data_IF_286749041064
#
_entry.id   IF_286749041064
#
_cell.length_a   1.000
_cell.length_b   1.000
_cell.length_c   1.000
_cell.angle_alpha   90.00
_cell.angle_beta   90.00
_cell.angle_gamma   90.00
#
_symmetry.space_group_name_H-M   'P 1'
#
loop_
_entity.id
_entity.type
_entity.pdbx_description
1 polymer ?
#
# COMPACT_ATOMS: atom_id res chain seq x y z
N UNK A 1 12.14 3.60 -9.67
CA UNK A 1 12.03 2.39 -10.32
C UNK A 1 11.25 3.03 -11.44
N UNK A 2 10.90 2.89 -12.72
CA UNK A 2 10.26 3.23 -13.74
C UNK A 2 9.01 2.07 -14.16
N UNK A 3 8.31 2.54 -14.66
CA UNK A 3 6.85 1.45 -15.09
C UNK A 3 7.61 0.39 -16.38
N UNK A 4 6.99 -1.59 -16.34
CA UNK A 4 7.06 -2.13 -16.94
C UNK A 4 7.08 -1.66 -18.71
N UNK A 5 6.10 -0.54 -18.69
CA UNK A 5 6.08 0.20 -20.20
C UNK A 5 7.25 0.78 -20.65
N UNK A 6 7.86 1.31 -19.77
CA UNK A 6 9.07 1.65 -20.32
C UNK A 6 10.24 0.97 -20.81
N UNK A 7 10.64 0.06 -19.39
CA UNK A 7 12.02 -1.10 -19.51
C UNK A 7 11.04 -2.30 -19.28
N UNK A 8 10.92 -2.93 -20.17
CA UNK A 8 10.62 -4.19 -20.15
C UNK A 8 10.93 -5.41 -18.90
N UNK A 9 12.23 -5.37 -18.74
CA UNK A 9 12.87 -6.10 -17.34
C UNK A 9 11.84 -5.71 -16.33
N UNK A 10 11.02 -5.03 -16.44
CA UNK A 10 10.52 -4.47 -14.97
C UNK A 10 8.96 -5.42 -14.89
N UNK A 11 8.71 -5.84 -15.83
CA UNK A 11 7.59 -6.39 -16.07
C UNK A 11 7.97 -7.97 -15.23
N UNK A 12 7.40 -8.20 -14.34
CA UNK A 12 7.52 -9.72 -13.42
C UNK A 12 7.71 -10.74 -14.83
N UNK A 13 6.30 -10.84 -15.17
CA UNK A 13 6.67 -12.72 -16.05
C UNK A 13 7.40 -12.51 -16.96
N UNK A 14 8.21 -11.60 -17.79
CA UNK A 14 9.40 -11.03 -18.25
C UNK A 14 10.39 -11.57 -17.90
N UNK A 15 10.45 -10.86 -17.01
CA UNK A 15 11.68 -10.85 -15.84
C UNK A 15 12.02 -12.39 -15.36
N UNK A 16 10.69 -13.42 -15.21
CA UNK A 16 10.70 -14.87 -14.90
C UNK A 16 11.77 -15.78 -16.44
N UNK A 17 11.00 -15.32 -17.44
CA UNK A 17 11.27 -15.84 -18.54
C UNK A 17 12.84 -15.83 -18.99
N UNK A 18 13.11 -14.74 -18.53
CA UNK A 18 14.85 -14.13 -18.63
C UNK A 18 15.52 -14.71 -17.44
N UNK A 19 15.23 -15.40 -16.35
CA UNK A 19 15.53 -16.20 -15.72
C UNK A 19 16.07 -16.18 -14.18
N UNK A 20 15.00 -14.37 -14.32
CA UNK A 20 15.40 -14.34 -12.61
C UNK A 20 14.30 -15.22 -11.45
N UNK A 21 15.15 -15.63 -10.39
CA UNK A 21 14.74 -16.40 -9.57
C UNK A 21 13.72 -15.73 -8.34
N UNK A 22 14.38 -14.53 -8.72
CA UNK A 22 13.31 -13.34 -7.83
C UNK A 22 13.27 -11.53 -8.34
N UNK A 23 12.05 -11.63 -8.34
CA UNK A 23 11.53 -10.05 -9.08
C UNK A 23 11.84 -9.17 -7.63
N UNK A 24 12.04 -7.56 -7.69
CA UNK A 24 11.84 -6.66 -7.11
C UNK A 24 11.48 -5.30 -8.11
N UNK A 25 9.96 -4.94 -7.75
CA UNK A 25 9.39 -4.23 -8.73
C UNK A 25 9.01 -2.74 -8.33
N UNK A 26 7.78 -2.30 -8.61
CA UNK A 26 7.25 -1.35 -7.88
C UNK A 26 5.59 -2.09 -7.66
N UNK A 27 5.42 -2.88 -8.57
CA UNK A 27 4.39 -4.12 -8.22
C UNK A 27 3.94 -4.93 -6.94
N UNK A 28 3.40 -4.45 -6.84
CA UNK A 28 2.88 -5.68 -5.03
C UNK A 28 2.62 -6.72 -4.82
N UNK A 29 2.70 -7.26 -6.87
CA UNK A 29 2.26 -8.38 -7.18
C UNK A 29 4.23 -9.03 -7.47
N UNK A 30 4.84 -8.20 -7.18
CA UNK A 30 6.67 -8.71 -6.99
C UNK A 30 6.74 -9.94 -5.77
N UNK A 31 7.71 -10.02 -6.16
CA UNK A 31 8.65 -10.89 -4.67
C UNK A 31 8.23 -10.03 -3.25
N UNK A 32 9.47 -8.74 -3.55
CA UNK A 32 9.71 -7.74 -2.91
C UNK A 32 9.18 -6.71 -3.07
N UNK A 33 8.39 -5.94 -3.03
CA UNK A 33 7.74 -4.52 -3.41
C UNK A 33 8.79 -3.72 -3.15
N UNK A 34 9.02 -2.63 -4.14
CA UNK A 34 9.79 -1.45 -3.88
C UNK A 34 8.89 -0.35 -4.68
N UNK A 35 7.73 0.15 -3.42
CA UNK A 35 6.95 1.08 -3.46
C UNK A 35 7.61 2.73 -3.42
N UNK A 36 7.04 3.60 -3.90
CA UNK A 36 7.92 5.13 -3.33
C UNK A 36 6.94 5.89 -2.41
N UNK A 37 6.81 5.01 -1.55
CA UNK A 37 6.07 5.01 0.06
C UNK A 37 6.72 4.93 1.58
N UNK A 38 6.94 5.59 2.36
CA UNK A 38 7.13 5.33 3.13
C UNK A 38 6.97 6.74 4.32
N UNK A 39 6.87 6.15 5.27
CA UNK A 39 6.97 7.30 6.55
C UNK A 39 8.01 8.07 6.47
N UNK A 40 9.26 7.73 6.52
CA UNK A 40 10.82 8.17 7.15
C UNK A 40 10.92 9.63 5.55
N UNK A 41 10.44 9.31 4.69
CA UNK A 41 10.85 10.12 3.06
C UNK A 41 9.69 10.86 2.69
N UNK A 42 8.36 10.80 3.51
CA UNK A 42 7.22 11.39 3.06
C UNK A 42 6.64 11.69 4.30
N UNK A 43 6.48 13.35 4.72
CA UNK A 43 5.57 13.36 5.87
C UNK A 43 4.18 13.59 5.91
N UNK A 44 3.48 12.45 5.49
CA UNK A 44 2.46 12.55 4.83
C UNK A 44 1.21 13.20 5.85
N UNK A 45 1.79 13.02 7.26
CA UNK A 45 1.14 13.57 7.98
C UNK A 45 0.87 15.64 8.42
N UNK A 46 1.71 15.95 7.62
CA UNK A 46 2.19 17.51 7.26
C UNK A 46 0.72 18.07 7.48
N UNK A 47 1.14 19.43 8.55
CA UNK A 47 -0.39 20.13 8.69
C UNK A 47 -0.59 20.96 7.08
N UNK A 48 -1.91 20.52 6.92
CA UNK A 48 -2.29 21.44 5.75
C UNK A 48 -2.18 22.88 5.80
N UNK A 49 -1.82 23.66 4.77
CA UNK A 49 -1.85 24.97 4.94
C UNK A 49 -2.81 25.81 3.88
N UNK A 50 -3.29 26.71 4.22
CA UNK A 50 -3.81 27.84 3.11
C UNK A 50 -3.54 27.48 1.95
N UNK A 51 -4.84 27.58 1.18
CA UNK A 51 -4.51 27.06 -0.50
C UNK A 51 -4.45 28.63 -0.47
N UNK A 52 -3.15 29.16 -1.37
CA UNK A 52 -3.45 30.68 -1.94
C UNK A 52 -2.93 31.03 -2.77
N UNK A 53 -3.09 30.20 -4.10
CA UNK A 53 -3.01 30.22 -5.44
C UNK A 53 -4.23 30.41 -5.92
N UNK A 54 -4.27 31.82 -7.08
CA UNK A 54 -5.81 31.30 -7.88
C UNK A 54 -6.31 30.48 -8.85
N UNK A 55 -4.63 29.42 -9.09
CA UNK A 55 -5.18 28.85 -10.15
C UNK A 55 -5.36 27.50 -9.14
N UNK A 56 -6.66 26.58 -9.60
CA UNK A 56 -7.43 25.42 -8.86
C UNK A 56 -5.91 24.32 -8.35
N UNK A 57 -5.07 24.44 -9.77
CA UNK A 57 -4.39 22.98 -9.54
C UNK A 57 -2.72 23.22 -10.41
N UNK A 58 -1.84 22.49 -9.82
CA UNK A 58 -0.66 22.70 -10.09
C UNK A 58 0.19 21.33 -11.03
N UNK A 59 0.48 21.51 -12.13
CA UNK A 59 1.57 20.36 -13.07
C UNK A 59 3.29 20.62 -13.16
N UNK A 60 3.65 19.65 -12.56
CA UNK A 60 5.13 19.55 -12.38
C UNK A 60 5.20 18.32 -13.20
N UNK A 61 5.17 18.11 -14.80
CA UNK A 61 5.14 17.58 -15.98
C UNK A 61 6.36 18.06 -17.18
N UNK A 62 7.64 17.33 -17.06
CA UNK A 62 8.51 17.69 -17.73
C UNK A 62 8.86 16.41 -19.08
N UNK A 63 7.89 15.11 -18.87
CA UNK A 63 8.31 14.03 -19.99
C UNK A 63 6.59 14.61 -20.93
N UNK A 64 7.35 14.72 -21.72
CA UNK A 64 6.20 15.00 -22.49
C UNK A 64 5.68 13.74 -23.52
N UNK A 65 6.67 12.63 -23.82
CA UNK A 65 6.38 11.53 -24.44
C UNK A 65 5.99 10.49 -23.67
N UNK A 66 4.65 10.62 -22.77
CA UNK A 66 3.88 9.78 -21.90
C UNK A 66 4.01 8.57 -22.52
N UNK A 67 3.72 7.61 -22.25
CA UNK A 67 2.82 6.16 -22.89
C UNK A 67 1.61 6.23 -22.34
N UNK A 68 1.08 7.16 -22.30
CA UNK A 68 -0.49 7.47 -21.74
C UNK A 68 -0.95 8.76 -22.10
N UNK A 69 -2.02 9.01 -21.93
CA UNK A 69 -3.35 9.88 -21.96
C UNK A 69 -3.25 11.12 -21.55
N UNK A 70 -2.15 11.44 -20.29
CA UNK A 70 -1.66 12.10 -19.82
C UNK A 70 -1.85 13.39 -19.93
N UNK A 71 -1.56 13.86 -20.93
CA UNK A 71 -0.88 15.60 -21.56
C UNK A 71 -2.59 16.07 -22.16
N UNK A 72 -3.52 14.89 -23.08
CA UNK A 72 -4.73 14.95 -23.48
C UNK A 72 -5.58 15.06 -22.46
N UNK A 73 -5.72 14.43 -20.98
CA UNK A 73 -6.18 14.63 -20.15
C UNK A 73 -5.97 16.07 -19.42
N UNK A 74 -4.73 16.49 -19.28
CA UNK A 74 -4.15 17.97 -18.75
C UNK A 74 -5.01 18.96 -19.92
N UNK A 75 -5.35 18.80 -21.17
CA UNK A 75 -5.71 19.59 -22.24
C UNK A 75 -7.12 19.52 -21.93
N UNK A 76 -7.41 18.02 -21.48
CA UNK A 76 -9.06 18.17 -21.01
C UNK A 76 -9.66 18.96 -19.79
N UNK A 77 -8.71 18.92 -19.14
CA UNK A 77 -9.49 19.78 -17.86
C UNK A 77 -9.17 21.47 -17.93
N UNK A 78 -8.01 21.45 -18.94
CA UNK A 78 -7.99 23.21 -19.45
C UNK A 78 -8.76 23.28 -19.88
N UNK A 79 -9.59 22.72 -21.45
CA UNK A 79 -10.70 23.12 -22.09
C UNK A 79 -11.83 22.90 -21.58
N UNK A 80 -12.13 22.30 -20.09
CA UNK A 80 -13.25 22.09 -18.78
C UNK A 80 -12.99 23.42 -18.39
N UNK A 81 -11.97 23.97 -18.53
CA UNK A 81 -11.94 25.49 -17.90
C UNK A 81 -11.52 26.00 -16.16
N UNK A 82 -10.59 24.39 -15.95
CA UNK A 82 -10.03 24.40 -14.58
C UNK A 82 -8.47 24.86 -15.35
N UNK A 83 -8.04 26.55 -14.19
CA UNK A 83 -6.99 26.99 -14.08
C UNK A 83 -5.64 26.00 -13.50
N UNK A 84 -4.70 25.83 -14.36
CA UNK A 84 -3.74 24.92 -14.19
C UNK A 84 -2.23 25.72 -14.35
N UNK A 85 -1.45 26.08 -13.54
CA UNK A 85 -0.12 26.31 -13.57
C UNK A 85 0.88 25.24 -13.39
N UNK A 86 1.19 25.24 -14.46
CA UNK A 86 2.05 24.21 -15.09
C UNK A 86 3.55 24.44 -15.14
N UNK A 87 4.33 24.39 -14.09
CA UNK A 87 5.95 24.25 -13.64
C UNK A 87 6.87 23.62 -14.87
N UNK A 88 6.44 22.42 -14.71
CA UNK A 88 7.10 21.15 -15.87
C UNK A 88 7.32 21.69 -17.06
N UNK A 89 8.72 21.05 -18.12
CA UNK A 89 8.95 21.26 -19.19
C UNK A 89 7.27 21.12 -20.23
N UNK A 90 6.40 20.77 -19.89
CA UNK A 90 5.20 20.42 -20.89
C UNK A 90 3.97 21.33 -20.18
N UNK A 91 3.64 22.27 -21.45
CA UNK A 91 3.12 23.78 -21.14
C UNK A 91 3.78 24.66 -20.56
N UNK A 92 4.39 24.58 -19.89
CA UNK A 92 5.45 25.67 -18.72
C UNK A 92 4.84 27.11 -19.03
N UNK A 93 3.81 27.04 -18.99
CA UNK A 93 3.04 28.31 -18.59
C UNK A 93 3.07 29.02 -16.99
N UNK A 94 4.17 28.82 -15.96
CA UNK A 94 4.15 29.15 -15.13
C UNK A 94 5.75 29.05 -14.70
N UNK A 95 6.87 29.69 -14.92
CA UNK A 95 8.24 29.64 -14.92
C UNK A 95 9.15 29.94 -14.53
N UNK A 96 8.00 30.05 -13.24
CA UNK A 96 9.38 30.53 -11.52
C UNK A 96 9.63 28.92 -11.50
N UNK A 97 10.85 29.02 -10.77
CA UNK A 97 11.30 28.04 -9.68
C UNK A 97 11.52 27.97 -8.34
N UNK A 98 10.75 26.81 -8.13
CA UNK A 98 9.83 26.65 -6.93
C UNK A 98 10.61 25.12 -6.22
N UNK A 99 11.01 25.11 -4.88
CA UNK A 99 10.45 23.68 -4.45
C UNK A 99 9.46 23.26 -4.63
N UNK A 100 9.13 21.97 -5.70
CA UNK A 100 7.64 21.24 -5.91
C UNK A 100 6.87 21.01 -4.99
N UNK A 101 7.30 20.53 -3.68
CA UNK A 101 6.12 20.38 -2.03
C UNK A 101 5.85 21.92 -1.68
N UNK A 102 6.72 22.57 -1.72
CA UNK A 102 6.56 23.92 -0.90
C UNK A 102 5.78 24.63 -2.10
N UNK A 103 5.69 24.71 -3.29
CA UNK A 103 4.43 25.17 -4.30
C UNK A 103 2.88 24.62 -3.98
N UNK A 104 3.18 23.05 -4.02
CA UNK A 104 1.93 21.72 -4.44
C UNK A 104 1.13 22.94 -2.85
N UNK A 105 1.75 22.88 -1.55
CA UNK A 105 1.02 23.27 -0.58
C UNK A 105 0.33 24.86 -0.71
N UNK A 106 0.25 25.26 -2.11
CA UNK A 106 -0.52 26.31 -1.76
C UNK A 106 -1.99 26.21 -2.71
N UNK A 107 -1.96 25.05 -3.35
CA UNK A 107 -2.95 24.89 -4.16
C UNK A 107 -3.95 23.87 -4.10
N UNK A 108 -5.29 23.64 -4.32
CA UNK A 108 -6.20 23.24 -4.02
C UNK A 108 -5.98 21.39 -4.45
N UNK A 109 -5.52 21.23 -5.97
CA UNK A 109 -5.28 20.06 -6.35
C UNK A 109 -3.69 20.26 -6.95
N UNK A 110 -3.20 18.45 -6.66
CA UNK A 110 -2.19 18.29 -7.51
C UNK A 110 -2.36 17.52 -8.51
N UNK A 111 -2.01 17.70 -9.95
CA UNK A 111 -2.06 16.79 -11.00
C UNK A 111 -0.91 15.91 -10.91
N UNK A 112 -0.89 14.97 -10.33
CA UNK A 112 -0.26 13.66 -9.89
C UNK A 112 -0.38 12.51 -11.09
N UNK A 113 -0.16 12.97 -12.83
CA UNK A 113 -0.02 12.31 -13.37
C UNK A 113 1.18 11.50 -13.59
N UNK A 114 1.22 10.16 -13.90
CA UNK A 114 2.39 9.12 -14.46
C UNK A 114 2.25 9.05 -15.76
N UNK A 115 3.44 8.61 -16.06
CA UNK A 115 4.07 8.49 -17.53
C UNK A 115 3.43 7.03 -17.95
N UNK A 116 2.68 6.07 -17.23
CA UNK A 116 2.30 5.21 -17.91
C UNK A 116 1.25 4.94 -16.91
N UNK A 117 -0.17 3.86 -17.41
CA UNK A 117 -0.98 3.30 -16.72
C UNK A 117 -1.06 1.96 -16.20
N UNK A 118 0.26 1.41 -15.39
CA UNK A 118 0.40 -0.06 -15.23
C UNK A 118 -0.02 0.24 -13.54
N UNK A 119 -0.32 -1.16 -13.33
CA UNK A 119 -1.11 -1.61 -11.87
C UNK A 119 0.27 -1.28 -10.68
N UNK A 120 -0.19 -0.66 -9.72
CA UNK A 120 0.95 -0.79 -8.65
C UNK A 120 1.88 0.65 -8.51
N UNK A 121 1.77 1.03 -10.14
CA UNK A 121 2.90 2.14 -10.43
C UNK A 121 2.38 3.69 -10.18
N UNK A 122 2.48 4.00 -8.86
CA UNK A 122 2.47 4.98 -7.94
C UNK A 122 3.31 6.31 -7.40
N UNK A 123 3.69 7.00 -7.81
CA UNK A 123 5.34 7.30 -7.52
C UNK A 123 5.04 8.30 -6.34
N UNK A 124 6.66 8.94 -6.71
CA UNK A 124 6.52 10.35 -5.80
C UNK A 124 5.69 11.16 -5.98
N UNK A 125 5.34 11.21 -7.26
CA UNK A 125 3.73 12.59 -7.84
C UNK A 125 2.48 12.53 -6.83
N UNK A 126 2.30 11.15 -6.28
CA UNK A 126 1.30 11.06 -5.04
C UNK A 126 1.74 11.33 -4.09
N UNK A 127 2.82 10.17 -3.58
CA UNK A 127 2.48 10.79 -2.26
C UNK A 127 2.96 12.45 -1.99
N UNK A 128 3.98 13.00 -2.32
CA UNK A 128 4.08 14.87 -2.63
C UNK A 128 3.05 15.58 -2.64
N UNK A 129 1.60 15.10 -3.04
CA UNK A 129 0.51 15.67 -3.12
C UNK A 129 0.03 15.66 -1.60
N UNK A 130 -0.38 13.80 -1.65
CA UNK A 130 -1.00 13.80 0.24
C UNK A 130 0.02 14.69 1.38
N UNK A 131 1.41 14.94 1.12
CA UNK A 131 2.22 15.49 2.24
C UNK A 131 1.71 17.33 1.86
N UNK A 132 1.90 17.53 0.93
CA UNK A 132 1.36 19.18 0.74
C UNK A 132 0.14 19.00 0.96
N UNK A 133 -0.61 18.08 1.36
CA UNK A 133 -2.37 18.17 1.77
C UNK A 133 -3.04 19.11 0.66
N UNK A 134 -2.73 18.58 -0.14
CA UNK A 134 -3.40 18.74 -2.15
C UNK A 134 -4.24 17.44 -2.79
N UNK A 135 -5.37 17.64 -3.11
CA UNK A 135 -6.18 16.69 -3.37
C UNK A 135 -5.39 16.12 -4.81
N UNK A 136 -4.63 14.67 -4.70
CA UNK A 136 -3.97 14.24 -6.07
C UNK A 136 -5.29 14.02 -7.06
N UNK A 137 -4.99 14.62 -8.22
CA UNK A 137 -5.52 14.27 -9.59
C UNK A 137 -4.73 13.22 -10.00
N UNK A 138 -5.38 12.23 -10.51
CA UNK A 138 -4.66 10.93 -11.40
C UNK A 138 -4.49 10.58 -12.57
N UNK A 139 -4.06 10.80 -13.05
CA UNK A 139 -4.02 10.03 -14.58
C UNK A 139 -2.67 8.74 -14.08
N UNK A 140 -2.86 7.12 -13.90
CA UNK A 140 -1.70 6.31 -13.74
C UNK A 140 -2.40 5.00 -13.46
N UNK A 141 -2.39 4.57 -12.57
CA UNK A 141 -2.47 3.31 -11.63
C UNK A 141 -3.69 2.82 -11.73
N UNK A 142 -4.71 1.90 -12.41
CA UNK A 142 -5.96 1.54 -12.66
C UNK A 142 -6.44 1.78 -11.36
N UNK A 143 -6.07 1.13 -10.31
CA UNK A 143 -6.06 1.05 -8.91
C UNK A 143 -5.26 1.95 -7.69
N UNK A 144 -5.61 3.20 -8.28
CA UNK A 144 -4.94 4.32 -7.14
C UNK A 144 -5.92 4.72 -5.87
N UNK A 145 -6.93 3.86 -5.86
CA UNK A 145 -7.87 3.63 -4.71
C UNK A 145 -7.17 3.00 -3.65
N UNK A 146 -6.59 1.47 -4.17
CA UNK A 146 -5.73 0.82 -3.19
C UNK A 146 -4.75 1.54 -2.08
N UNK A 147 -4.56 2.92 -2.95
CA UNK A 147 -3.10 3.62 -2.63
C UNK A 147 -3.50 5.20 -1.37
N UNK A 148 -4.82 5.15 -1.77
CA UNK A 148 -5.48 6.67 -1.39
C UNK A 148 -5.73 6.43 0.11
N UNK A 149 -5.62 7.48 1.13
CA UNK A 149 -5.70 7.25 2.13
C UNK A 149 -7.13 7.37 2.57
N UNK A 150 -7.88 8.11 1.98
CA UNK A 150 -9.55 7.47 2.59
C UNK A 150 -10.27 7.69 0.91
N UNK A 151 -11.13 7.05 0.84
CA UNK A 151 -12.23 7.13 -0.37
C UNK A 151 -12.47 8.34 -1.57
N UNK A 152 -12.56 9.56 -1.01
CA UNK A 152 -12.71 10.63 -0.93
C UNK A 152 -11.21 11.69 -1.42
N UNK A 153 -9.78 10.98 -1.00
CA UNK A 153 -8.69 11.74 -0.99
C UNK A 153 -8.53 11.61 -2.54
N UNK A 154 -8.79 10.99 -3.20
CA UNK A 154 -8.05 11.70 -4.56
C UNK A 154 -9.44 10.98 -6.00
N UNK A 155 -8.88 12.23 -7.06
CA UNK A 155 -9.62 12.18 -8.31
C UNK A 155 -9.25 11.59 -9.28
N UNK A 156 -9.48 10.13 -9.85
CA UNK A 156 -8.94 9.41 -10.59
C UNK A 156 -9.46 9.70 -12.02
N UNK A 157 -8.88 10.20 -12.81
CA UNK A 157 -9.48 10.32 -14.41
C UNK A 157 -8.67 8.84 -14.94
N UNK A 158 -9.57 7.98 -14.92
CA UNK A 158 -9.55 6.22 -15.39
C UNK A 158 -9.17 6.43 -16.69
N UNK A 159 -9.84 6.95 -17.99
CA UNK A 159 -9.98 7.17 -19.34
C UNK A 159 -10.30 8.77 -19.22
N UNK A 160 -9.68 9.06 -20.56
CA UNK A 160 -10.03 10.29 -21.15
C UNK A 160 -11.35 11.08 -20.60
N UNK A 161 -12.48 10.45 -21.53
CA UNK A 161 -13.75 10.98 -20.99
C UNK A 161 -14.07 10.85 -19.79
N UNK A 162 -13.48 10.59 -18.31
CA UNK A 162 -13.46 11.22 -17.38
C UNK A 162 -12.86 12.31 -16.76
N UNK A 163 -12.15 13.14 -17.34
CA UNK A 163 -11.65 14.50 -16.96
C UNK A 163 -12.70 15.69 -17.10
N UNK A 164 -13.63 15.52 -17.91
CA UNK A 164 -14.79 16.24 -17.80
C UNK A 164 -15.51 16.64 -15.83
N UNK A 165 -16.26 15.00 -16.12
CA UNK A 165 -16.47 15.00 -14.42
C UNK A 165 -15.59 14.65 -13.91
N UNK A 166 -14.32 14.69 -13.80
CA UNK A 166 -13.47 15.29 -12.92
C UNK A 166 -13.42 16.40 -12.60
N UNK A 167 -13.10 17.48 -13.78
CA UNK A 167 -12.92 18.93 -13.78
C UNK A 167 -14.04 19.37 -13.32
N UNK A 168 -15.98 18.73 -13.61
CA UNK A 168 -16.83 18.76 -12.90
C UNK A 168 -16.55 18.86 -10.81
N UNK A 169 -15.99 18.29 -10.77
CA UNK A 169 -15.98 17.18 -9.10
C UNK A 169 -14.91 18.37 -8.70
N UNK A 170 -13.58 18.97 -9.29
CA UNK A 170 -12.84 20.18 -9.12
C UNK A 170 -13.60 21.20 -8.79
N UNK A 171 -13.73 21.51 -9.49
CA UNK A 171 -15.02 23.10 -9.23
C UNK A 171 -16.25 22.85 -8.38
N UNK A 172 -16.95 21.89 -8.09
CA UNK A 172 -17.44 21.46 -6.91
C UNK A 172 -16.80 21.99 -5.48
N UNK A 173 -15.96 20.94 -5.46
CA UNK A 173 -14.74 21.13 -4.32
C UNK A 173 -14.39 22.31 -3.95
N UNK A 174 -13.57 22.79 -5.37
CA UNK A 174 -13.40 24.63 -5.20
C UNK A 174 -14.21 25.60 -4.40
N UNK A 175 -15.67 25.53 -5.03
CA UNK A 175 -17.00 26.38 -4.58
C UNK A 175 -17.06 25.76 -3.39
N UNK A 176 -17.04 24.56 -2.70
CA UNK A 176 -17.64 24.18 -1.40
C UNK A 176 -16.33 23.87 -0.28
N UNK A 177 -16.16 24.31 0.69
CA UNK A 177 -15.10 24.61 1.74
C UNK A 177 -15.42 22.93 2.48
N UNK A 178 -16.95 22.97 2.87
CA UNK A 178 -16.98 21.07 3.47
C UNK A 178 -16.95 20.44 2.59
N UNK A 179 -16.86 20.43 1.36
CA UNK A 179 -16.85 18.49 0.84
C UNK A 179 -15.24 18.81 0.55
N UNK A 180 -14.59 19.87 0.18
CA UNK A 180 -13.22 20.31 0.38
C UNK A 180 -12.70 19.27 1.44
N UNK A 181 -12.37 20.05 2.52
CA UNK A 181 -12.13 19.75 4.11
C UNK A 181 -12.77 17.89 4.19
N UNK A 182 -13.76 17.78 3.62
CA UNK A 182 -14.00 16.13 3.74
C UNK A 182 -12.95 15.52 3.07
N UNK A 183 -12.97 15.75 2.21
CA UNK A 183 -11.71 15.48 0.82
C UNK A 183 -10.14 14.74 2.02
N UNK A 184 -10.30 15.71 2.85
CA UNK A 184 -8.38 16.04 3.84
C UNK A 184 -8.80 15.17 5.27
N UNK A 185 -10.06 15.27 5.44
CA UNK A 185 -10.64 15.03 6.91
C UNK A 185 -9.29 13.95 7.81
N UNK A 186 -8.78 12.92 6.59
CA UNK A 186 -8.18 11.80 7.19
C UNK A 186 -6.47 12.46 7.44
N UNK A 187 -6.35 14.16 7.47
CA UNK A 187 -5.31 14.79 7.96
C UNK A 187 -5.44 14.95 9.45
N UNK A 188 -6.63 14.82 9.87
CA UNK A 188 -7.08 15.29 11.38
C UNK A 188 -7.08 13.61 12.29
N UNK A 189 -7.86 12.83 11.44
CA UNK A 189 -8.46 11.42 11.91
C UNK A 189 -7.71 10.32 11.64
N UNK A 190 -6.91 10.63 11.29
CA UNK A 190 -5.75 10.02 10.23
C UNK A 190 -5.76 8.95 9.09
N UNK A 191 -5.27 8.25 8.37
CA UNK A 191 -5.55 7.68 6.80
C UNK A 191 -6.34 6.17 7.88
N UNK A 192 -7.07 5.49 6.30
CA UNK A 192 -7.50 4.19 6.43
C UNK A 192 -6.34 3.48 7.28
N UNK A 193 -6.83 1.96 7.70
CA UNK A 193 -5.61 0.77 8.45
C UNK A 193 -5.01 0.29 7.42
N UNK A 194 -6.08 -0.07 5.87
CA UNK A 194 -5.43 -0.36 5.04
C UNK A 194 -4.02 0.39 4.15
N UNK A 195 -4.18 1.78 3.96
CA UNK A 195 -3.26 2.56 4.01
C UNK A 195 -2.20 2.92 4.86
N UNK A 196 -2.27 2.59 6.07
CA UNK A 196 -1.19 2.42 7.24
C UNK A 196 -0.65 1.28 7.07
N UNK A 197 -1.20 0.05 6.63
CA UNK A 197 -0.54 -1.21 6.11
C UNK A 197 0.04 -1.29 4.93
N UNK A 198 -0.14 -0.13 3.93
CA UNK A 198 0.22 -0.16 2.91
C UNK A 198 1.93 0.53 3.13
N UNK A 199 1.55 1.73 3.58
CA UNK A 199 3.23 2.51 4.19
C UNK A 199 3.62 1.74 5.03
N UNK A 200 3.66 1.63 6.08
CA UNK A 200 4.37 0.07 6.95
C UNK A 200 5.28 -0.72 6.11
N UNK A 201 5.18 -1.48 5.18
CA UNK A 201 5.55 -1.83 4.24
C UNK A 201 7.14 -1.06 4.08
N UNK A 202 7.17 0.03 4.29
CA UNK A 202 8.85 0.68 4.02
C UNK A 202 8.90 0.38 4.92
N UNK A 203 8.62 0.46 6.67
CA UNK A 203 9.46 0.63 8.34
C UNK A 203 10.72 -0.35 8.18
N UNK A 204 10.40 -1.68 7.15
CA UNK A 204 11.46 -2.53 7.06
C UNK A 204 12.13 -2.29 5.74
N UNK A 205 13.41 -1.77 4.73
CA UNK A 205 13.92 -1.54 4.30
C UNK A 205 13.98 -2.76 3.37
N UNK A 206 13.96 -2.53 1.63
CA UNK A 206 13.61 -3.50 0.97
C UNK A 206 14.70 -4.44 0.70
N UNK A 207 16.01 -4.39 1.25
CA UNK A 207 16.50 -5.08 1.13
C UNK A 207 16.93 -5.65 2.33
N UNK A 208 16.24 -5.44 3.20
CA UNK A 208 16.22 -6.71 4.57
C UNK A 208 14.46 -7.12 4.32
N UNK A 209 13.99 -6.77 3.67
CA UNK A 209 12.29 -7.52 3.31
C UNK A 209 12.78 -8.50 2.69
N UNK A 210 13.75 -8.23 1.45
CA UNK A 210 14.54 -9.74 0.74
C UNK A 210 14.85 -10.69 1.37
N UNK A 211 15.97 -10.18 2.30
CA UNK A 211 16.62 -11.39 3.32
C UNK A 211 15.62 -12.00 4.17
N UNK A 212 14.65 -11.52 4.39
CA UNK A 212 13.51 -12.40 4.78
C UNK A 212 12.70 -12.85 4.47
N UNK A 213 12.32 -12.74 3.26
CA UNK A 213 11.94 -13.09 1.75
C UNK A 213 12.75 -14.31 1.84
N UNK A 214 13.55 -14.53 1.18
CA UNK A 214 15.43 -15.42 0.54
C UNK A 214 15.39 -16.60 2.23
N UNK A 215 15.43 -16.01 3.60
CA UNK A 215 15.29 -16.73 4.02
C UNK A 215 14.23 -17.79 4.04
N UNK A 216 12.94 -17.53 4.19
CA UNK A 216 11.43 -18.04 4.43
C UNK A 216 11.68 -19.44 3.38
N UNK A 217 12.56 -18.89 2.17
CA UNK A 217 12.35 -19.96 0.88
C UNK A 217 13.24 -20.61 0.96
N UNK A 218 14.29 -20.87 1.69
CA UNK A 218 15.37 -21.61 1.95
C UNK A 218 14.85 -22.56 3.26
N UNK A 219 14.39 -21.74 3.98
CA UNK A 219 13.78 -22.55 5.22
C UNK A 219 12.60 -23.52 4.78
N UNK A 220 11.72 -23.55 3.68
CA UNK A 220 10.69 -23.85 3.06
C UNK A 220 11.21 -25.19 2.27
N UNK A 221 12.77 -25.09 1.93
CA UNK A 221 13.30 -25.86 1.48
C UNK A 221 13.96 -27.06 2.34
N UNK A 222 14.44 -26.57 3.45
CA UNK A 222 15.09 -27.30 4.18
C UNK A 222 14.20 -28.07 4.95
N UNK A 223 12.67 -27.66 5.16
CA UNK A 223 11.67 -28.41 6.18
C UNK A 223 11.06 -29.01 4.81
N UNK A 224 10.85 -29.53 4.23
CA UNK A 224 10.43 -30.55 2.80
C UNK A 224 11.73 -32.06 3.18
N UNK A 225 12.78 -31.63 3.88
CA UNK A 225 13.15 -32.73 3.88
C UNK A 225 13.34 -34.23 4.94
N UNK A 226 13.36 -35.02 4.85
CA UNK A 226 12.24 -36.15 5.74
C UNK A 226 12.71 -36.10 7.11
N UNK A 227 13.47 -35.17 7.44
CA UNK A 227 13.82 -34.93 8.97
C UNK A 227 12.74 -33.87 9.03
N UNK A 228 12.65 -33.43 9.29
CA UNK A 228 11.61 -31.87 9.61
C UNK A 228 9.95 -32.68 9.34
N UNK A 229 9.77 -33.24 7.99
CA UNK A 229 8.81 -33.70 7.81
C UNK A 229 7.41 -34.52 8.97
N UNK A 230 9.17 -35.14 10.11
CA UNK A 230 9.00 -35.93 11.04
C UNK A 230 8.22 -35.16 12.52
N UNK A 231 8.48 -34.12 12.44
CA UNK A 231 7.93 -32.92 13.76
C UNK A 231 6.31 -32.97 13.35
N UNK A 232 6.43 -33.42 14.62
CA UNK A 232 4.32 -33.56 14.97
C UNK A 232 4.24 -31.76 15.27
N UNK A 233 3.09 -31.44 14.40
CA UNK A 233 2.40 -30.01 14.17
C UNK A 233 0.85 -30.19 14.61
N UNK A 234 0.60 -31.31 14.90
CA UNK A 234 -0.55 -31.86 15.64
C UNK A 234 -0.92 -32.89 16.61
N UNK A 235 -1.56 -32.74 18.40
CA UNK A 235 -1.52 -33.86 19.04
C UNK A 235 -2.98 -34.02 19.05
N UNK A 236 -3.45 -35.66 18.80
CA UNK A 236 -4.80 -35.54 19.40
C UNK A 236 -4.80 -36.38 20.56
N UNK A 237 -5.49 -36.13 21.43
CA UNK A 237 -5.69 -36.88 22.86
C UNK A 237 -7.71 -37.15 23.03
N UNK A 238 -7.95 -38.31 23.09
CA UNK A 238 -9.38 -38.37 23.09
C UNK A 238 -9.85 -38.29 21.79
N UNK A 239 -11.18 -37.08 21.98
CA UNK A 239 -11.89 -36.47 20.76
C UNK A 239 -11.28 -35.05 20.25
N UNK A 240 -10.11 -34.60 21.43
CA UNK A 240 -9.47 -33.41 20.97
C UNK A 240 -8.41 -33.31 20.05
N UNK A 241 -8.13 -32.14 19.05
CA UNK A 241 -7.08 -31.83 18.48
C UNK A 241 -6.62 -30.84 18.48
N UNK A 242 -5.29 -30.73 18.76
CA UNK A 242 -4.50 -29.26 19.15
C UNK A 242 -3.89 -29.62 17.78
N UNK A 243 -3.60 -28.18 17.07
CA UNK A 243 -3.07 -28.02 15.99
C UNK A 243 -1.92 -26.58 15.95
N UNK A 244 -0.59 -27.08 16.19
CA UNK A 244 0.32 -26.12 15.93
C UNK A 244 0.24 -25.27 15.48
N UNK A 245 0.62 -23.82 14.92
CA UNK A 245 0.77 -22.86 13.85
C UNK A 245 1.95 -21.95 13.94
N UNK A 246 2.08 -20.99 13.08
CA UNK A 246 3.14 -20.60 13.23
C UNK A 246 3.03 -18.94 12.85
N UNK A 247 3.30 -18.04 13.57
CA UNK A 247 2.82 -16.64 12.81
C UNK A 247 4.40 -15.42 13.04
N UNK A 248 4.33 -15.06 12.47
CA UNK A 248 5.10 -13.75 12.50
C UNK A 248 4.49 -12.44 12.27
N UNK A 249 4.85 -11.59 12.68
CA UNK A 249 4.66 -9.83 11.91
C UNK A 249 5.02 -9.38 10.62
N UNK A 250 4.17 -9.33 9.35
CA UNK A 250 5.21 -9.14 8.27
C UNK A 250 6.14 -7.90 8.79
N UNK A 251 7.38 -8.00 7.78
CA UNK A 251 8.92 -7.91 8.35
C UNK A 251 9.52 -8.34 9.13
N UNK A 252 8.90 -9.17 10.45
CA UNK A 252 10.12 -9.87 10.44
C UNK A 252 10.12 -11.01 10.34
N UNK A 253 11.44 -11.79 10.55
CA UNK A 253 11.73 -13.08 10.11
C UNK A 253 11.42 -14.25 10.82
N UNK A 254 11.41 -14.58 12.32
CA UNK A 254 11.01 -15.06 13.52
C UNK A 254 9.78 -15.24 13.64
N UNK A 255 9.12 -16.37 14.50
CA UNK A 255 7.55 -17.00 14.22
C UNK A 255 7.66 -17.68 15.50
N UNK A 256 6.63 -16.65 16.37
CA UNK A 256 6.30 -17.20 17.35
C UNK A 256 4.67 -18.78 17.04
N UNK A 257 4.92 -19.89 18.24
CA UNK A 257 4.12 -20.79 18.32
C UNK A 257 2.61 -20.54 19.03
N UNK A 258 1.76 -20.91 18.12
CA UNK A 258 0.30 -20.95 18.90
C UNK A 258 -0.06 -22.15 18.27
N UNK A 259 -1.21 -22.14 19.31
CA UNK A 259 -1.89 -24.02 19.65
C UNK A 259 -3.56 -23.56 19.02
N UNK A 260 -3.87 -23.94 18.43
CA UNK A 260 -5.46 -23.59 18.27
C UNK A 260 -6.22 -25.55 18.31
N UNK A 261 -7.14 -25.40 19.37
CA UNK A 261 -8.05 -26.32 19.50
C UNK A 261 -9.47 -26.81 18.43
N UNK A 262 -8.96 -27.99 18.24
CA UNK A 262 -10.16 -28.87 17.03
C UNK A 262 -11.90 -28.50 17.30
N UNK A 263 -12.10 -27.86 18.83
CA UNK A 263 -13.23 -27.55 19.16
C UNK A 263 -13.62 -25.79 18.96
N UNK A 264 -12.58 -25.15 18.83
CA UNK A 264 -12.97 -23.79 18.41
C UNK A 264 -11.69 -23.32 17.23
N UNK A 265 -12.18 -23.73 16.16
CA UNK A 265 -11.64 -23.65 14.95
C UNK A 265 -12.08 -22.45 13.96
N UNK A 266 -12.45 -21.50 14.63
CA UNK A 266 -13.11 -19.86 13.97
C UNK A 266 -11.53 -19.20 13.95
N UNK A 267 -11.85 -18.57 12.20
CA UNK A 267 -11.06 -17.18 12.13
C UNK A 267 -11.19 -16.28 13.45
N UNK A 268 -12.11 -16.11 14.04
CA UNK A 268 -12.39 -15.28 15.57
C UNK A 268 -11.27 -15.86 16.37
N UNK A 269 -11.32 -16.65 16.63
CA UNK A 269 -10.76 -17.32 18.19
C UNK A 269 -9.33 -17.48 16.97
N UNK A 270 -8.65 -17.78 15.96
CA UNK A 270 -7.24 -17.70 15.64
C UNK A 270 -6.98 -16.16 15.94
N UNK A 271 -7.47 -15.14 15.30
CA UNK A 271 -7.05 -13.78 15.36
C UNK A 271 -6.71 -13.57 17.28
N UNK A 272 -7.84 -13.73 17.93
CA UNK A 272 -8.00 -13.74 19.08
C UNK A 272 -6.35 -14.30 19.74
N UNK A 273 -5.96 -15.21 19.42
CA UNK A 273 -4.74 -16.37 19.73
C UNK A 273 -3.67 -15.18 19.28
N UNK A 274 -3.61 -15.13 18.03
CA UNK A 274 -3.00 -14.43 17.69
C UNK A 274 -2.35 -12.81 18.56
N UNK A 275 -3.31 -12.11 18.59
CA UNK A 275 -3.68 -10.84 19.26
C UNK A 275 -2.80 -11.27 20.72
N UNK A 276 -3.63 -12.17 21.44
CA UNK A 276 -3.20 -12.13 22.94
C UNK A 276 -1.51 -13.14 22.63
N UNK A 277 -1.26 -13.73 21.81
CA UNK A 277 0.02 -14.19 22.01
C UNK A 277 1.16 -13.03 22.22
N UNK A 278 0.84 -11.97 20.69
CA UNK A 278 2.22 -10.95 20.37
C UNK A 278 1.45 -9.61 21.90
N UNK A 279 0.85 -10.32 22.81
CA UNK A 279 0.48 -9.22 24.10
C UNK A 279 1.06 -9.90 24.79
N UNK A 280 1.32 -10.96 25.47
CA UNK A 280 1.42 -11.70 25.93
C UNK A 280 3.19 -11.84 26.33
N UNK A 281 4.29 -11.65 24.82
CA UNK A 281 4.96 -11.00 24.76
C UNK A 281 5.55 -9.93 24.38
N UNK A 282 4.99 -9.05 25.11
CA UNK A 282 5.21 -7.79 24.97
C UNK A 282 5.59 -6.99 23.41
N UNK A 283 5.01 -7.58 22.40
CA UNK A 283 5.65 -7.09 21.41
C UNK A 283 5.46 -5.44 20.78
N UNK A 284 6.64 -5.09 20.23
CA UNK A 284 6.07 -3.71 19.65
C UNK A 284 6.37 -3.97 18.17
N UNK A 285 5.36 -3.42 17.23
CA UNK A 285 5.17 -3.87 15.80
C UNK A 285 6.63 -3.08 15.05
N UNK A 286 6.70 -3.63 13.83
CA UNK A 286 8.01 -3.19 13.15
C UNK A 286 7.79 -1.28 13.08
N UNK A 287 6.45 -1.01 12.70
CA UNK A 287 6.46 0.51 12.02
C UNK A 287 6.17 1.30 13.57
N UNK A 288 6.24 0.67 14.45
CA UNK A 288 5.61 2.14 15.90
C UNK A 288 6.89 3.37 15.67
N UNK A 289 7.89 2.81 15.27
CA UNK A 289 9.04 3.98 15.96
C UNK A 289 9.24 5.06 13.91
N UNK A 290 8.82 4.16 12.83
CA UNK A 290 8.78 5.21 11.79
C UNK A 290 7.59 5.64 11.59
N UNK A 291 6.40 5.37 12.32
CA UNK A 291 5.54 5.67 12.13
C UNK A 291 5.49 7.51 12.95
N UNK A 292 4.77 8.62 12.45
CA UNK A 292 4.33 9.68 12.47
C UNK A 292 3.99 9.80 14.55
N UNK A 293 3.99 10.57 15.27
CA UNK A 293 3.71 10.36 16.56
C UNK A 293 2.13 10.28 16.54
N UNK A 294 1.30 11.14 15.77
CA UNK A 294 -0.05 11.42 15.69
C UNK A 294 -0.77 9.82 15.37
N UNK A 295 0.10 8.63 14.57
CA UNK A 295 -0.42 7.75 13.93
C UNK A 295 -0.13 6.32 15.05
N UNK A 296 0.90 6.45 16.13
CA UNK A 296 1.71 5.39 17.08
C UNK A 296 0.67 5.06 17.79
N UNK A 297 -0.53 5.76 18.30
CA UNK A 297 -1.26 5.61 19.15
C UNK A 297 -1.11 4.75 20.43
N UNK A 298 -1.59 4.25 21.49
CA UNK A 298 -0.63 3.65 22.42
C UNK A 298 -0.36 2.80 22.29
N UNK A 299 -0.72 1.82 23.44
CA UNK A 299 0.78 0.03 23.62
C UNK A 299 -0.68 -0.77 22.88
N UNK A 300 -1.93 -0.22 22.33
CA UNK A 300 -2.68 -1.55 22.49
C UNK A 300 -1.76 -1.87 20.93
N UNK A 301 -2.37 -3.18 20.69
CA UNK A 301 -2.20 -3.98 19.42
C UNK A 301 -3.37 -4.32 19.20
N UNK A 302 -3.44 -3.89 17.51
CA UNK A 302 -4.52 -3.98 16.72
C UNK A 302 -4.47 -4.68 15.64
N UNK A 303 -4.64 -5.95 15.31
CA UNK A 303 -4.78 -6.78 14.15
C UNK A 303 -5.14 -6.40 13.20
N UNK A 304 -4.59 -6.42 12.11
CA UNK A 304 -5.63 -6.07 10.57
C UNK A 304 -5.62 -6.71 9.95
N UNK A 305 -5.07 -7.52 9.98
CA UNK A 305 -4.75 -8.53 8.89
C UNK A 305 -4.32 -9.57 9.35
N UNK A 306 -4.30 -11.40 9.35
CA UNK A 306 -3.66 -12.52 8.99
C UNK A 306 -3.78 -13.27 7.69
N UNK A 307 -2.87 -13.90 7.20
CA UNK A 307 -2.34 -14.30 6.06
C UNK A 307 -1.46 -15.79 5.99
N UNK A 308 -1.66 -16.68 4.88
CA UNK A 308 -0.59 -17.49 4.77
C UNK A 308 0.56 -16.74 4.41
N UNK A 309 1.61 -17.26 4.65
CA UNK A 309 3.07 -17.10 4.40
C UNK A 309 2.93 -17.39 2.65
N UNK A 310 3.85 -16.75 1.73
CA UNK A 310 4.00 -16.73 0.71
C UNK A 310 3.07 -16.06 -0.75
N UNK A 311 1.79 -15.71 -0.04
CA UNK A 311 1.11 -14.46 -0.71
C UNK A 311 2.08 -12.87 -1.06
N UNK A 312 1.46 -12.55 -2.21
CA UNK A 312 2.42 -11.64 -2.72
C UNK A 312 1.77 -10.54 -1.97
N UNK A 313 2.31 -9.06 -1.97
CA UNK A 313 1.59 -7.68 -0.81
C UNK A 313 0.25 -7.52 -1.61
N UNK A 314 0.01 -7.66 -2.77
CA UNK A 314 -1.14 -7.49 -3.80
C UNK A 314 -2.53 -8.53 -2.77
N UNK A 315 -2.04 -9.65 -3.11
CA UNK A 315 -2.96 -11.10 -2.78
C UNK A 315 -2.93 -10.51 -1.22
N UNK A 316 -2.01 -10.26 -0.49
CA UNK A 316 -1.80 -10.31 1.01
C UNK A 316 -2.91 -9.02 1.68
N UNK A 317 -2.65 -8.22 1.12
CA UNK A 317 -3.54 -7.04 1.18
C UNK A 317 -5.26 -6.66 0.83
N UNK A 318 -5.22 -7.28 -0.60
CA UNK A 318 -6.35 -6.36 -1.31
C UNK A 318 -7.40 -7.95 -1.98
N UNK A 319 -6.70 -8.94 -1.89
CA UNK A 319 -7.53 -9.60 -2.82
C UNK A 319 -7.67 -11.05 -1.84
N UNK A 320 -6.69 -11.62 -0.56
CA UNK A 320 -6.90 -12.57 -0.05
C UNK A 320 -7.72 -12.52 1.37
N UNK A 321 -9.04 -13.63 1.69
CA UNK A 321 -9.33 -13.32 2.81
C UNK A 321 -9.82 -15.15 2.79
N UNK A 322 -9.88 -15.64 3.69
CA UNK A 322 -10.76 -16.85 4.05
C UNK A 322 -12.09 -16.58 3.80
N UNK A 323 -13.06 -17.07 3.75
CA UNK A 323 -14.41 -17.28 3.35
C UNK A 323 -15.46 -18.04 4.26
N UNK A 324 -14.97 -17.49 5.59
CA UNK A 324 -15.32 -18.25 6.64
C UNK A 324 -15.22 -19.69 7.01
N UNK A 325 -14.87 -19.74 8.61
CA UNK A 325 -14.43 -21.00 9.31
C UNK A 325 -14.36 -22.02 8.50
N UNK A 326 -14.98 -22.48 7.78
CA UNK A 326 -14.90 -23.99 7.08
C UNK A 326 -13.86 -23.43 6.47
N UNK A 327 -13.58 -22.73 5.54
CA UNK A 327 -12.07 -22.83 4.95
C UNK A 327 -10.93 -22.48 5.55
N UNK A 328 -10.74 -21.68 6.29
CA UNK A 328 -9.67 -21.61 7.77
C UNK A 328 -9.64 -23.10 8.17
N UNK A 329 -10.95 -23.70 8.71
CA UNK A 329 -10.63 -24.76 9.29
C UNK A 329 -10.02 -25.93 8.19
N UNK A 330 -10.47 -25.97 7.12
CA UNK A 330 -9.73 -26.78 5.99
C UNK A 330 -8.28 -26.37 5.71
N UNK A 331 -8.01 -25.27 5.45
CA UNK A 331 -6.47 -25.02 5.47
C UNK A 331 -5.98 -25.08 6.46
N UNK A 332 -6.21 -25.51 7.80
CA UNK A 332 -5.57 -25.63 9.08
C UNK A 332 -5.27 -27.32 9.39
N UNK A 333 -6.15 -27.80 8.32
CA UNK A 333 -6.10 -29.37 8.29
C UNK A 333 -5.45 -29.87 7.24
N UNK A 334 -5.92 -29.23 6.06
CA UNK A 334 -4.61 -29.82 4.96
C UNK A 334 -3.14 -29.43 5.25
N UNK A 335 -2.90 -28.12 5.81
CA UNK A 335 -1.16 -27.79 6.20
C UNK A 335 -0.90 -27.87 7.54
N UNK A 336 -0.30 -28.93 7.98
CA UNK A 336 0.82 -29.44 8.97
C UNK A 336 1.60 -28.21 9.45
N UNK A 337 1.56 -27.86 10.06
CA UNK A 337 2.75 -26.38 11.03
C UNK A 337 2.16 -25.28 9.71
N UNK A 338 1.02 -24.65 9.38
CA UNK A 338 0.84 -23.99 8.95
C UNK A 338 1.14 -22.62 9.38
N UNK A 339 1.94 -21.53 8.27
CA UNK A 339 2.85 -20.40 8.58
C UNK A 339 1.64 -19.46 7.89
N UNK A 340 1.32 -18.23 9.21
CA UNK A 340 0.97 -17.00 8.91
C UNK A 340 1.88 -16.06 8.80
N UNK A 341 1.36 -14.72 8.53
CA UNK A 341 1.96 -13.63 8.92
C UNK A 341 0.59 -12.88 9.57
N UNK A 342 1.16 -11.76 10.32
CA UNK A 342 0.20 -10.90 11.09
C UNK A 342 0.70 -9.05 10.31
N UNK A 343 -0.55 -8.52 10.03
CA UNK A 343 -0.44 -6.81 10.29
C UNK A 343 -1.15 -5.88 10.83
N UNK A 344 -0.22 -5.87 12.02
CA UNK A 344 -0.71 -5.21 12.97
C UNK A 344 -0.79 -3.25 12.00
N UNK A 345 -1.78 -2.66 12.74
CA UNK A 345 -2.04 -1.06 12.54
C UNK A 345 -2.32 0.03 13.94
#
# INVERSE_FOLDING_TARGET
>A
MESAQYYAENNITLARRRGYDFVMTTSLSSDVPVGYFSWAEYDIMAPVQPKTENALAAAFISNCGARNFRLQALEALERANIRIDSYGSCHHNKAERVDKVEALKRYKFSLAFENSNEEDYVTEKFFQSLVAGSIPVVVGAPNIQDFAPSPTSVLHIKELKDAVSVAKTMKYLAENPVAYNESLRWKFEGPSDTFKALVDMAAVHSSCRLCIFLATRIREKEERSPKFMKRPCKCTRGTETVYHVYVRERGRFEMDSIFLRSNDLSLQAFESAVLAKFKSVKHVPVWKEERPQVLRGGDELKLHKVYPVGLTQRQALYSFRFNGDTEFKNYIESHPCARFEAIFV
#
